data_IF_935560801025
#
_entry.id   IF_935560801025
#
_cell.length_a   1.000
_cell.length_b   1.000
_cell.length_c   1.000
_cell.angle_alpha   90.00
_cell.angle_beta   90.00
_cell.angle_gamma   90.00
#
_symmetry.space_group_name_H-M   'P 1'
#
loop_
_entity.id
_entity.type
_entity.pdbx_description
1 polymer ?
#
# COMPACT_ATOMS: atom_id res chain seq x y z
N UNK A 1 -1.30 -12.65 -3.20
CA UNK A 1 0.00 -13.67 -2.91
C UNK A 1 -0.34 -14.57 -2.22
N UNK A 2 -0.68 -14.70 -0.41
CA UNK A 2 -1.07 -15.74 0.34
C UNK A 2 -1.38 -16.69 -0.48
N UNK A 3 -2.68 -16.75 -0.89
CA UNK A 3 -3.14 -17.90 -1.48
C UNK A 3 -2.28 -18.30 -2.23
N UNK A 4 -1.57 -17.41 -3.22
CA UNK A 4 -0.82 -18.65 -4.00
C UNK A 4 -0.07 -19.97 -3.91
N UNK A 5 0.59 -19.70 -2.14
CA UNK A 5 1.55 -20.19 -1.57
C UNK A 5 0.79 -21.47 -0.77
N UNK A 6 -0.69 -20.92 -0.41
CA UNK A 6 -1.64 -22.16 0.74
C UNK A 6 -2.28 -22.50 -0.23
N UNK A 7 -2.77 -22.47 -1.73
CA UNK A 7 -3.15 -23.47 -2.87
C UNK A 7 -2.22 -24.44 -3.25
N UNK A 8 -1.40 -24.66 -3.65
CA UNK A 8 -0.54 -26.05 -4.10
C UNK A 8 -0.55 -26.70 -2.61
N UNK A 9 -0.41 -26.09 -1.39
CA UNK A 9 -0.55 -27.11 -0.28
C UNK A 9 -1.72 -27.42 0.41
N UNK A 10 -3.44 -26.88 -0.26
CA UNK A 10 -4.61 -27.48 -0.31
C UNK A 10 -4.65 -28.75 -1.13
N UNK A 11 -4.06 -29.05 -2.02
CA UNK A 11 -4.17 -29.41 -3.38
C UNK A 11 -3.40 -31.10 -2.84
N UNK A 12 -2.05 -31.02 -2.21
CA UNK A 12 -1.77 -32.33 -1.55
C UNK A 12 -2.38 -32.96 -0.65
N UNK A 13 -3.11 -31.79 0.24
CA UNK A 13 -3.87 -32.63 1.05
C UNK A 13 -5.23 -33.03 0.51
N UNK A 14 -5.67 -32.46 -0.11
CA UNK A 14 -6.95 -32.91 -0.56
C UNK A 14 -7.04 -34.34 -1.70
N UNK A 15 -5.67 -34.97 -1.48
CA UNK A 15 -5.30 -36.65 -1.66
C UNK A 15 -5.90 -37.46 -0.70
N UNK A 16 -5.74 -36.69 -0.08
CA UNK A 16 -5.23 -37.58 1.79
C UNK A 16 -6.47 -37.74 2.98
N UNK A 17 -7.55 -37.02 1.91
CA UNK A 17 -8.98 -37.20 3.00
C UNK A 17 -10.23 -36.97 2.85
N UNK A 18 -10.25 -36.24 2.19
CA UNK A 18 -11.83 -35.55 1.86
C UNK A 18 -12.11 -34.90 0.72
N UNK A 19 -12.28 -35.75 -0.46
CA UNK A 19 -12.61 -34.95 -2.01
C UNK A 19 -14.04 -34.06 -1.91
N UNK A 20 -13.06 -32.80 -2.38
CA UNK A 20 -13.72 -31.35 -3.15
C UNK A 20 -13.63 -32.32 -4.71
N UNK A 21 -14.32 -32.27 -5.18
CA UNK A 21 -14.17 -32.24 -6.84
C UNK A 21 -13.36 -31.51 -7.68
N UNK A 22 -12.50 -31.73 -8.48
CA UNK A 22 -11.14 -31.21 -9.16
C UNK A 22 -11.56 -29.95 -9.58
N UNK A 23 -12.90 -30.24 -10.30
CA UNK A 23 -13.22 -29.01 -10.91
C UNK A 23 -13.80 -28.09 -9.89
N UNK A 24 -14.38 -28.00 -9.68
CA UNK A 24 -14.82 -27.27 -8.19
C UNK A 24 -13.62 -26.11 -7.62
N UNK A 25 -12.96 -27.16 -7.37
CA UNK A 25 -11.55 -26.46 -7.00
C UNK A 25 -10.94 -25.75 -8.41
N UNK A 26 -10.77 -26.04 -9.27
CA UNK A 26 -10.07 -25.37 -10.33
C UNK A 26 -10.49 -24.00 -10.31
N UNK A 27 -11.99 -24.09 -10.21
CA UNK A 27 -13.15 -22.48 -10.27
C UNK A 27 -12.69 -21.54 -9.04
N UNK A 28 -13.17 -22.56 -8.32
CA UNK A 28 -12.83 -21.74 -7.12
C UNK A 28 -11.56 -20.90 -6.89
N UNK A 29 -10.19 -21.79 -7.76
CA UNK A 29 -9.01 -20.78 -7.26
C UNK A 29 -8.80 -19.84 -8.85
N UNK A 30 -9.69 -19.95 -10.16
CA UNK A 30 -9.81 -19.31 -10.75
C UNK A 30 -10.96 -18.41 -10.36
N UNK A 31 -11.81 -18.11 -9.87
CA UNK A 31 -12.93 -17.10 -10.05
C UNK A 31 -12.38 -16.41 -8.31
N UNK A 32 -12.26 -16.96 -7.42
CA UNK A 32 -12.20 -16.24 -6.10
C UNK A 32 -11.72 -14.77 -6.05
N UNK A 33 -10.63 -14.73 -6.60
CA UNK A 33 -9.25 -13.17 -6.94
C UNK A 33 -10.94 -12.55 -7.58
N UNK A 34 -10.86 -12.74 -8.97
CA UNK A 34 -11.65 -12.16 -9.99
C UNK A 34 -12.90 -11.56 -9.31
N UNK A 35 -13.91 -12.17 -8.39
CA UNK A 35 -14.95 -11.89 -7.45
C UNK A 35 -14.78 -11.25 -6.14
N UNK A 36 -13.64 -11.46 -5.97
CA UNK A 36 -13.13 -10.43 -4.88
C UNK A 36 -13.04 -9.10 -5.44
N UNK A 37 -11.80 -8.88 -6.05
CA UNK A 37 -11.75 -7.55 -7.12
C UNK A 37 -12.98 -6.81 -7.58
N UNK A 38 -13.74 -7.84 -8.09
CA UNK A 38 -15.15 -7.11 -8.83
C UNK A 38 -15.57 -6.67 -7.50
N UNK A 39 -15.65 -7.43 -6.91
CA UNK A 39 -16.72 -6.74 -5.15
C UNK A 39 -16.62 -5.78 -4.64
N UNK A 40 -14.81 -5.44 -4.80
CA UNK A 40 -14.01 -4.46 -3.96
C UNK A 40 -14.46 -2.96 -5.36
N UNK A 41 -14.42 -3.47 -6.73
CA UNK A 41 -14.59 -2.30 -7.54
C UNK A 41 -15.70 -1.63 -7.35
N UNK A 42 -16.85 -2.77 -7.04
CA UNK A 42 -18.55 -2.39 -6.83
C UNK A 42 -18.47 -1.26 -5.56
N UNK A 43 -17.75 -1.98 -4.98
CA UNK A 43 -17.61 -1.43 -3.70
C UNK A 43 -17.31 0.08 -3.57
N UNK A 44 -16.23 0.37 -4.11
CA UNK A 44 -15.52 1.70 -4.68
C UNK A 44 -16.48 2.87 -5.41
N UNK A 45 -17.06 1.65 -6.72
CA UNK A 45 -17.81 2.77 -7.73
C UNK A 45 -19.21 3.26 -6.80
N UNK A 46 -19.34 2.41 -5.90
CA UNK A 46 -20.69 2.60 -4.95
C UNK A 46 -20.41 4.26 -4.38
N UNK A 47 -19.17 4.29 -3.55
CA UNK A 47 -18.27 5.10 -3.22
C UNK A 47 -18.35 6.65 -3.96
N UNK A 48 -17.93 6.16 -5.06
CA UNK A 48 -18.00 7.91 -6.46
C UNK A 48 -19.41 7.91 -6.54
N UNK A 49 -20.63 7.35 -7.15
CA UNK A 49 -21.46 7.62 -7.33
C UNK A 49 -22.29 8.70 -6.60
N UNK A 50 -21.71 8.64 -4.93
CA UNK A 50 -22.47 9.93 -4.03
C UNK A 50 -23.02 9.83 -3.19
N UNK A 51 -23.59 8.29 -2.68
CA UNK A 51 -24.68 8.17 -1.85
C UNK A 51 -24.60 7.86 -0.97
N UNK A 52 -22.25 7.21 -0.82
CA UNK A 52 -21.77 7.56 0.77
C UNK A 52 -20.71 8.32 1.14
N UNK A 53 -21.40 9.43 1.48
CA UNK A 53 -20.82 10.61 2.44
C UNK A 53 -20.00 10.03 3.08
N UNK A 54 -19.95 8.98 3.48
CA UNK A 54 -18.87 8.22 5.20
C UNK A 54 -17.57 8.01 4.18
N UNK A 55 -17.85 7.56 3.68
CA UNK A 55 -17.12 6.04 2.59
C UNK A 55 -15.94 7.18 1.75
N UNK A 56 -17.10 8.36 1.29
CA UNK A 56 -15.75 9.55 0.73
C UNK A 56 -14.86 10.53 1.75
N UNK A 57 -15.45 10.35 3.23
CA UNK A 57 -14.57 11.28 3.96
C UNK A 57 -13.68 10.29 4.85
N UNK A 58 -13.93 8.39 4.44
CA UNK A 58 -12.62 7.90 5.01
C UNK A 58 -12.20 7.79 4.38
N UNK A 59 -12.22 7.82 2.94
CA UNK A 59 -11.23 7.89 1.47
C UNK A 59 -10.17 9.45 1.42
N UNK A 60 -11.32 9.94 1.26
CA UNK A 60 -10.85 11.54 1.58
C UNK A 60 -9.71 11.79 1.91
N UNK A 61 -9.52 11.29 3.48
CA UNK A 61 -8.57 11.79 4.68
C UNK A 61 -6.99 11.10 4.02
N UNK A 62 -6.48 13.07 4.11
CA UNK A 62 -5.12 13.47 4.22
C UNK A 62 -3.99 12.05 4.24
N UNK A 63 -4.58 11.22 5.35
CA UNK A 63 -3.53 10.73 6.05
C UNK A 63 -3.35 8.88 5.07
N UNK A 64 -4.25 8.68 4.18
CA UNK A 64 -4.20 7.65 3.01
C UNK A 64 -3.15 7.80 2.14
N UNK A 65 -2.63 8.96 1.89
CA UNK A 65 -1.98 9.61 0.73
C UNK A 65 -0.25 8.85 1.29
N UNK A 66 0.42 9.51 2.48
CA UNK A 66 1.60 8.36 2.38
C UNK A 66 1.53 7.19 2.74
N UNK A 67 0.18 6.54 3.72
CA UNK A 67 -0.08 5.03 3.92
C UNK A 67 -0.01 4.21 2.16
N UNK A 68 -0.52 4.61 0.76
CA UNK A 68 -0.60 4.34 -0.30
C UNK A 68 1.01 4.01 -0.58
N UNK A 69 1.76 5.32 -0.39
CA UNK A 69 2.96 5.69 -1.08
C UNK A 69 3.70 4.52 0.02
N UNK A 70 3.86 3.73 0.96
CA UNK A 70 4.74 2.79 1.63
C UNK A 70 4.24 1.85 1.41
N UNK A 71 2.56 1.35 1.26
CA UNK A 71 2.36 0.06 1.13
C UNK A 71 3.14 -0.32 -0.51
N UNK A 72 3.17 0.96 -1.58
CA UNK A 72 3.78 0.56 -2.62
C UNK A 72 5.17 -0.06 -2.42
N UNK A 73 6.42 0.82 -1.85
CA UNK A 73 7.70 0.34 -1.67
C UNK A 73 7.34 -0.61 -0.92
N UNK A 74 7.01 -0.96 -0.08
CA UNK A 74 7.23 -2.43 0.98
C UNK A 74 6.56 -3.52 -0.56
N UNK A 75 5.59 -3.30 -1.46
CA UNK A 75 5.24 -4.62 -2.30
C UNK A 75 6.36 -4.79 -2.97
N UNK A 76 7.10 -3.59 -3.50
CA UNK A 76 8.23 -3.98 -4.49
C UNK A 76 9.46 -4.49 -3.94
N UNK A 77 10.15 -4.31 -2.61
CA UNK A 77 10.50 -5.02 -1.87
C UNK A 77 10.75 -6.08 -1.06
N UNK A 78 9.06 -6.37 -0.94
CA UNK A 78 8.70 -7.59 -1.13
C UNK A 78 8.83 -9.12 -2.28
N UNK A 79 8.99 -8.28 -3.25
CA UNK A 79 9.69 -9.07 -4.38
C UNK A 79 10.71 -9.69 -4.25
N UNK A 80 11.65 -8.60 -3.96
CA UNK A 80 13.37 -8.59 -3.91
C UNK A 80 13.77 -9.59 -2.64
N UNK A 81 13.32 -9.51 -1.48
CA UNK A 81 13.21 -10.59 -0.79
C UNK A 81 12.75 -11.58 -0.54
N UNK A 82 11.94 -12.04 -1.62
CA UNK A 82 11.41 -13.63 -2.06
C UNK A 82 12.17 -13.89 -2.40
N UNK A 83 12.57 -13.17 -3.43
CA UNK A 83 13.77 -14.12 -4.48
C UNK A 83 15.14 -14.09 -4.00
N UNK A 84 15.51 -13.09 -3.43
CA UNK A 84 16.86 -13.07 -2.78
C UNK A 84 16.73 -14.45 -1.58
N UNK A 85 15.81 -14.63 -0.48
CA UNK A 85 15.60 -16.26 0.15
C UNK A 85 15.18 -17.14 -0.49
N UNK A 86 14.74 -17.23 -1.46
CA UNK A 86 14.24 -18.52 -2.34
C UNK A 86 15.82 -19.05 -3.05
N UNK A 87 16.75 -17.96 -3.41
CA UNK A 87 18.14 -17.78 -4.00
C UNK A 87 19.17 -18.15 -3.23
N UNK A 88 18.31 -17.93 -1.83
CA UNK A 88 19.66 -18.69 -0.29
C UNK A 88 19.12 -20.24 -0.14
N UNK A 89 17.55 -20.64 -0.11
CA UNK A 89 17.13 -22.02 -0.05
C UNK A 89 17.76 -22.93 -1.05
N UNK A 90 18.87 -23.43 -1.07
CA UNK A 90 19.38 -24.91 -1.82
C UNK A 90 19.16 -25.86 -1.23
N UNK A 91 18.02 -25.87 -0.14
CA UNK A 91 17.24 -27.29 0.37
C UNK A 91 16.21 -27.46 0.15
N UNK A 92 15.53 -28.20 0.53
CA UNK A 92 13.64 -28.88 0.45
C UNK A 92 13.70 -28.85 2.19
N UNK A 93 12.89 -27.99 2.56
CA UNK A 93 12.55 -27.34 3.68
C UNK A 93 11.09 -28.44 3.78
N UNK A 94 11.08 -29.51 4.89
CA UNK A 94 9.16 -30.29 4.75
C UNK A 94 8.33 -29.17 5.06
N UNK A 95 7.79 -29.09 4.72
CA UNK A 95 6.58 -27.18 4.43
C UNK A 95 5.53 -28.12 5.03
N UNK A 96 5.18 -28.08 6.70
CA UNK A 96 3.83 -27.83 7.11
C UNK A 96 2.73 -26.62 7.39
N UNK A 97 1.84 -26.57 7.79
CA UNK A 97 0.79 -25.40 7.37
C UNK A 97 1.70 -24.04 8.34
N UNK A 98 1.86 -25.27 9.84
CA UNK A 98 2.25 -24.17 10.37
C UNK A 98 3.72 -23.24 10.61
N UNK A 99 4.38 -23.94 9.50
CA UNK A 99 5.56 -23.04 9.31
C UNK A 99 5.34 -22.18 7.83
N UNK A 100 4.43 -22.72 7.29
CA UNK A 100 4.10 -21.56 5.90
C UNK A 100 3.37 -20.29 6.32
N UNK A 101 2.23 -21.07 7.24
CA UNK A 101 2.22 -19.08 7.92
C UNK A 101 2.57 -18.26 8.58
N UNK A 102 3.84 -19.02 9.31
CA UNK A 102 4.81 -18.68 10.21
C UNK A 102 5.37 -17.31 9.29
N UNK A 103 6.02 -18.24 8.03
CA UNK A 103 6.68 -17.87 6.96
C UNK A 103 6.49 -16.78 7.01
N UNK A 104 5.13 -16.95 5.99
CA UNK A 104 4.40 -15.69 5.24
C UNK A 104 4.28 -14.67 6.20
N UNK A 105 4.15 -14.97 7.17
CA UNK A 105 3.84 -13.29 8.80
C UNK A 105 5.42 -13.30 8.72
N UNK A 106 6.10 -13.71 8.83
CA UNK A 106 7.72 -13.25 8.90
C UNK A 106 8.30 -12.47 7.54
N UNK A 107 7.80 -13.08 6.60
CA UNK A 107 8.81 -12.24 4.98
C UNK A 107 7.99 -11.10 5.14
N UNK A 108 6.35 -11.02 5.48
CA UNK A 108 5.59 -9.33 5.44
C UNK A 108 6.69 -8.73 6.04
N UNK A 109 7.32 -9.49 7.51
CA UNK A 109 7.35 -8.27 8.73
C UNK A 109 8.40 -7.85 8.20
N UNK A 110 9.59 -8.81 7.54
CA UNK A 110 10.95 -8.50 7.34
C UNK A 110 11.03 -7.43 5.94
N UNK A 111 9.44 -7.46 5.14
CA UNK A 111 9.56 -6.59 3.78
C UNK A 111 9.13 -5.43 4.73
N UNK A 112 8.64 -4.83 5.36
CA UNK A 112 8.20 -3.90 6.32
C UNK A 112 9.57 -2.96 6.67
N UNK A 113 10.28 -4.12 7.71
CA UNK A 113 11.55 -3.46 8.07
C UNK A 113 12.54 -2.84 7.25
N UNK A 114 12.39 -3.58 6.29
CA UNK A 114 14.07 -3.22 5.03
C UNK A 114 13.02 -1.71 4.19
N UNK A 115 12.04 -1.53 4.23
CA UNK A 115 11.16 -0.87 3.44
C UNK A 115 11.15 0.25 3.92
N UNK A 116 11.26 0.70 4.97
CA UNK A 116 10.70 1.79 5.79
C UNK A 116 12.05 2.70 5.59
N UNK A 117 13.20 2.04 5.78
CA UNK A 117 14.87 3.01 5.65
C UNK A 117 14.69 3.52 4.11
N UNK A 118 14.44 2.58 3.24
CA UNK A 118 14.45 2.83 1.64
C UNK A 118 13.68 3.60 1.20
N UNK A 119 12.31 3.65 1.97
CA UNK A 119 11.19 4.80 1.62
C UNK A 119 11.51 6.08 2.38
N UNK A 120 12.00 6.17 3.40
CA UNK A 120 12.84 7.53 3.60
C UNK A 120 14.03 8.06 2.89
N UNK A 121 14.62 7.09 2.46
CA UNK A 121 15.83 7.54 1.64
C UNK A 121 15.39 7.96 0.02
N UNK A 122 14.35 7.69 -0.37
CA UNK A 122 13.81 8.03 -1.89
C UNK A 122 12.70 8.99 -1.46
N UNK A 123 11.80 9.23 -0.15
CA UNK A 123 11.04 10.04 -0.43
C UNK A 123 11.90 11.81 -0.23
N UNK A 124 12.96 11.47 0.50
CA UNK A 124 13.03 12.77 1.14
C UNK A 124 14.35 13.61 -0.29
N UNK A 125 14.82 12.60 -0.61
CA UNK A 125 15.55 13.49 -2.31
C UNK A 125 14.09 13.62 -3.75
N UNK A 126 13.23 13.06 -2.87
CA UNK A 126 12.23 12.90 -4.23
C UNK A 126 11.45 14.25 -3.90
N UNK A 127 11.17 14.87 -2.49
CA UNK A 127 10.89 15.78 -1.78
C UNK A 127 11.54 17.11 -2.54
N UNK A 128 13.22 17.10 -2.27
CA UNK A 128 13.12 17.94 -2.93
C UNK A 128 13.85 18.17 -4.44
N UNK A 129 14.07 17.19 -5.06
CA UNK A 129 13.20 17.45 -6.23
C UNK A 129 12.56 17.90 -6.78
N UNK A 130 11.08 17.16 -6.49
CA UNK A 130 10.17 18.08 -6.64
C UNK A 130 9.22 19.62 -6.59
N UNK A 131 10.39 20.16 -5.00
CA UNK A 131 10.39 21.37 -4.94
C UNK A 131 11.11 22.05 -6.15
N UNK A 132 12.19 21.42 -6.60
CA UNK A 132 13.10 21.72 -7.06
C UNK A 132 12.52 22.60 -8.92
N UNK A 133 11.98 21.57 -8.83
CA UNK A 133 11.35 21.23 -10.49
C UNK A 133 10.16 21.95 -10.65
N UNK A 134 9.01 21.93 -9.41
CA UNK A 134 7.77 22.21 -9.15
C UNK A 134 7.31 23.93 -8.63
N UNK A 135 8.73 24.36 -8.32
CA UNK A 135 8.83 25.89 -7.97
C UNK A 135 9.96 26.64 -7.94
N UNK A 136 10.32 26.77 -9.21
CA UNK A 136 11.03 28.23 -9.66
C UNK A 136 10.36 29.04 -9.76
N UNK A 137 8.95 29.21 -9.57
CA UNK A 137 8.19 30.28 -9.37
C UNK A 137 7.21 30.44 -8.13
N UNK A 138 7.41 30.38 -7.44
CA UNK A 138 6.99 30.69 -6.05
C UNK A 138 8.71 31.11 -5.14
N UNK A 139 9.59 32.11 -5.66
CA UNK A 139 10.20 32.88 -4.57
C UNK A 139 10.05 34.22 -4.55
N UNK A 140 8.68 34.50 -4.39
CA UNK A 140 8.55 36.38 -3.75
C UNK A 140 7.29 36.09 -3.59
N UNK A 141 7.05 35.73 -2.13
CA UNK A 141 5.72 36.65 -1.39
C UNK A 141 6.11 35.78 0.24
N UNK A 142 7.49 35.89 1.06
CA UNK A 142 7.94 35.73 2.07
C UNK A 142 9.13 36.64 2.39
N UNK A 143 8.92 38.09 2.05
CA UNK A 143 9.56 39.25 2.95
C UNK A 143 9.82 40.37 1.99
N UNK A 144 8.45 41.21 2.70
CA UNK A 144 8.02 42.18 2.78
C UNK A 144 7.84 42.52 4.14
N UNK A 145 8.88 43.30 5.30
CA UNK A 145 8.25 43.37 6.59
C UNK A 145 6.83 44.75 6.32
N UNK A 146 6.04 44.69 6.86
CA UNK A 146 5.09 45.29 7.08
C UNK A 146 5.49 46.78 7.71
N UNK A 147 5.98 47.41 7.44
CA UNK A 147 6.26 48.83 7.84
C UNK A 147 4.45 49.10 8.50
N UNK A 148 4.40 49.11 10.08
CA UNK A 148 3.57 49.38 10.69
C UNK A 148 3.28 51.52 10.71
N UNK A 149 2.86 52.19 9.49
CA UNK A 149 2.53 53.33 9.84
C UNK A 149 1.63 53.38 10.81
N UNK A 150 2.22 54.38 11.99
CA UNK A 150 0.51 54.62 13.04
C UNK A 150 -0.23 55.65 12.50
N UNK A 151 -0.40 55.54 11.43
CA UNK A 151 -1.18 57.40 10.78
C UNK A 151 -2.57 56.53 9.94
N UNK A 152 -3.14 55.75 10.38
CA UNK A 152 -4.31 55.25 9.62
C UNK A 152 -5.73 55.30 10.83
N UNK A 153 -5.22 55.75 12.37
CA UNK A 153 -6.15 55.80 13.22
C UNK A 153 -6.93 57.60 13.24
N UNK A 154 -6.43 58.43 12.87
CA UNK A 154 -6.66 59.63 12.83
C UNK A 154 -7.70 60.40 11.95
N UNK A 155 -8.04 59.68 10.47
CA UNK A 155 -8.65 59.94 9.47
C UNK A 155 -10.02 59.48 9.51
N UNK A 156 -10.45 58.79 10.46
CA UNK A 156 -11.91 58.46 9.98
C UNK A 156 -12.53 59.14 11.38
N UNK A 157 -12.01 60.39 12.33
CA UNK A 157 -13.29 61.60 12.86
C UNK A 157 -13.14 62.61 12.11
N UNK A 158 -13.90 62.52 11.20
CA UNK A 158 -14.49 63.66 10.17
C UNK A 158 -16.24 62.69 10.22
#
# INVERSE_FOLDING_TARGET
MIGLILVPYSELRDLEGRTWGRVSSAFFNALHRNVFNLALTLFFAGAIIGKGRAIRAFFGARVWGPWAKLTFIVYLVHIFVITAVFSSLRSSIFITKRLLVFYSISMIFLSFIVSIPIALLIESPVLQIERLILFPLKEKRKQEPVHKDPNFAETMKC
#
